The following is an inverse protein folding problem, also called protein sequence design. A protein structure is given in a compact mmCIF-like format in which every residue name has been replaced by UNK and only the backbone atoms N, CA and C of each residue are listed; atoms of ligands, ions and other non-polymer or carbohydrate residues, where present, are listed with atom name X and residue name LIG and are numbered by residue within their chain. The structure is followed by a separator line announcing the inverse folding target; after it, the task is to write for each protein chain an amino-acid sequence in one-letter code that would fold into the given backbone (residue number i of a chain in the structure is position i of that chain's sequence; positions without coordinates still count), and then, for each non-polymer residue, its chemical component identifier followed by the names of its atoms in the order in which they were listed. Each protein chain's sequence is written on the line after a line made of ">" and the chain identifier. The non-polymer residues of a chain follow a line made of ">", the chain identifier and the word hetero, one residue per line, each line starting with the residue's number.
data_IF_470545640935
#
_entry.id   IF_470545640935
#
_cell.length_a   1.000
_cell.length_b   1.000
_cell.length_c   1.000
_cell.angle_alpha   90.00
_cell.angle_beta   90.00
_cell.angle_gamma   90.00
#
_symmetry.space_group_name_H-M   'P 1'
#
loop_
_entity.id
_entity.type
_entity.pdbx_description
1 polymer ?
#
# COMPACT_ATOMS: atom_id res chain seq x y z
N UNK A 1 -22.81 1.21 -23.08
CA UNK A 1 -21.93 3.09 -22.22
C UNK A 1 -21.51 1.86 -21.37
N UNK A 2 -20.17 1.81 -21.46
CA UNK A 2 -18.91 1.32 -20.32
C UNK A 2 -19.18 2.20 -19.43
N UNK A 3 -19.59 1.39 -18.14
CA UNK A 3 -19.52 2.22 -16.40
C UNK A 3 -17.73 2.02 -16.34
N UNK A 4 -17.48 3.21 -16.54
CA UNK A 4 -15.86 3.34 -16.01
C UNK A 4 -15.95 2.68 -14.38
N UNK A 5 -15.59 1.31 -14.17
CA UNK A 5 -15.75 1.18 -12.78
C UNK A 5 -14.68 2.21 -11.87
N UNK A 6 -15.14 3.34 -11.38
CA UNK A 6 -14.17 4.49 -10.85
C UNK A 6 -13.08 3.28 -9.91
N UNK A 7 -12.27 3.96 -9.82
CA UNK A 7 -11.11 3.52 -8.65
C UNK A 7 -11.51 3.20 -7.18
N UNK A 8 -11.79 2.10 -6.92
CA UNK A 8 -12.26 1.83 -5.22
C UNK A 8 -12.10 3.10 -4.66
N UNK A 9 -12.89 3.56 -4.15
CA UNK A 9 -13.33 4.85 -2.82
C UNK A 9 -12.26 5.06 -2.03
N UNK A 10 -11.10 3.72 -1.88
CA UNK A 10 -10.08 4.06 -0.75
C UNK A 10 -8.62 4.26 -2.15
N UNK A 11 -9.02 3.76 -3.02
CA UNK A 11 -7.71 3.97 -3.79
C UNK A 11 -7.32 5.59 -4.59
N UNK A 12 -6.09 6.00 -4.10
CA UNK A 12 -5.86 7.54 -4.68
C UNK A 12 -5.05 7.31 -5.71
N UNK A 13 -5.93 7.36 -7.40
CA UNK A 13 -4.99 7.77 -8.54
C UNK A 13 -3.81 8.82 -7.95
N UNK A 14 -3.46 9.11 -7.53
CA UNK A 14 -2.20 9.93 -7.01
C UNK A 14 -1.40 9.22 -6.39
N UNK A 15 -2.06 9.03 -5.54
CA UNK A 15 -1.22 8.11 -4.23
C UNK A 15 -0.84 8.19 -2.98
N UNK A 16 -0.11 7.60 -2.39
CA UNK A 16 0.24 7.88 -0.74
C UNK A 16 2.06 7.85 -0.82
N UNK A 17 2.20 8.23 -2.08
CA UNK A 17 4.01 8.48 -2.51
C UNK A 17 4.46 9.35 -1.63
N UNK A 18 5.75 8.97 -0.86
CA UNK A 18 6.32 9.64 0.05
C UNK A 18 5.71 8.69 1.79
N UNK A 19 4.77 8.49 1.38
CA UNK A 19 4.31 7.48 2.83
C UNK A 19 5.16 6.77 3.50
N UNK A 20 5.44 6.42 5.15
CA UNK A 20 5.98 5.40 5.91
C UNK A 20 5.44 4.50 5.97
N UNK A 21 5.91 3.40 5.89
CA UNK A 21 4.95 1.70 6.30
C UNK A 21 5.79 1.83 7.78
N UNK A 22 4.86 2.26 8.56
CA UNK A 22 4.87 1.98 10.15
C UNK A 22 5.36 0.57 10.91
N UNK A 23 4.58 -0.28 10.16
CA UNK A 23 4.26 -1.87 10.66
C UNK A 23 3.78 -2.35 9.12
N UNK A 24 3.62 -3.30 9.42
CA UNK A 24 3.27 -4.52 8.21
C UNK A 24 3.17 -5.82 8.78
N UNK A 25 1.28 -6.35 8.84
CA UNK A 25 1.25 -7.72 9.04
C UNK A 25 0.43 -8.66 8.33
N UNK A 26 0.65 -9.92 7.91
CA UNK A 26 -0.63 -10.65 7.58
C UNK A 26 -0.96 -11.46 8.86
N UNK A 27 -2.17 -11.43 9.04
CA UNK A 27 -3.21 -12.27 10.03
C UNK A 27 -4.44 -13.16 9.02
N UNK A 28 -3.80 -14.54 8.79
CA UNK A 28 -4.75 -15.24 7.82
C UNK A 28 -4.76 -14.73 6.69
N UNK A 29 -5.94 -14.44 5.90
CA UNK A 29 -6.12 -13.60 4.64
C UNK A 29 -6.39 -12.17 4.70
N UNK A 30 -5.58 -11.73 5.75
CA UNK A 30 -6.08 -9.90 5.71
C UNK A 30 -4.56 -9.40 6.28
N UNK A 31 -4.43 -8.40 5.14
CA UNK A 31 -3.20 -7.73 4.88
C UNK A 31 -3.50 -6.75 5.80
N UNK A 32 -2.84 -5.92 6.92
CA UNK A 32 -2.79 -4.49 7.14
C UNK A 32 -1.41 -4.05 7.37
N UNK A 33 -2.04 -2.86 6.76
CA UNK A 33 -0.52 -1.59 7.05
C UNK A 33 -0.56 -0.14 7.68
N UNK A 34 -0.20 -0.10 8.73
CA UNK A 34 -0.28 0.90 9.04
C UNK A 34 1.21 1.92 8.51
N UNK A 35 0.79 3.09 8.65
CA UNK A 35 1.08 4.38 7.70
C UNK A 35 1.16 5.61 8.63
N UNK A 36 2.56 5.79 8.25
CA UNK A 36 2.39 7.36 8.69
C UNK A 36 2.47 8.10 6.95
N UNK A 37 1.41 8.80 6.82
CA UNK A 37 0.93 9.53 5.73
C UNK A 37 1.29 11.25 5.64
N UNK A 38 2.33 11.38 7.10
CA UNK A 38 1.95 13.19 7.21
C UNK A 38 3.01 13.59 5.97
N UNK A 39 3.97 13.04 5.34
CA UNK A 39 4.14 13.36 3.92
C UNK A 39 3.90 12.48 2.91
N UNK A 40 2.85 12.25 3.10
CA UNK A 40 1.93 12.02 1.60
C UNK A 40 1.69 12.82 0.82
N UNK A 41 1.98 12.94 -0.21
CA UNK A 41 1.59 14.19 -1.58
C UNK A 41 -0.01 14.42 -1.61
N UNK A 42 -1.03 13.83 -1.21
CA UNK A 42 -2.33 13.62 -1.04
C UNK A 42 -3.72 12.55 -0.52
N UNK A 43 -2.79 12.23 0.27
CA UNK A 43 -3.43 11.82 1.76
C UNK A 43 -2.94 11.49 2.42
N UNK A 44 -2.77 12.98 3.14
CA UNK A 44 -2.05 12.62 4.44
C UNK A 44 -2.31 12.77 6.02
N UNK A 45 -3.64 11.86 5.34
CA UNK A 45 -4.77 11.74 6.82
C UNK A 45 -4.64 10.42 7.35
N UNK A 46 -4.20 9.27 6.58
CA UNK A 46 -3.74 7.92 6.22
C UNK A 46 -3.42 7.35 7.57
N UNK A 47 -3.59 6.66 8.14
CA UNK A 47 -3.30 5.91 9.47
C UNK A 47 -2.69 4.15 9.06
N UNK A 48 -3.77 3.94 8.10
CA UNK A 48 -3.88 2.55 8.33
C UNK A 48 -4.76 2.01 6.79
N UNK A 49 -4.50 0.89 6.40
CA UNK A 49 -5.15 0.28 4.98
C UNK A 49 -4.86 -1.15 5.74
N UNK A 50 -6.64 -1.58 5.88
CA UNK A 50 -6.49 -3.59 6.00
C UNK A 50 -7.32 -3.77 4.47
N UNK A 51 -6.70 -4.69 4.34
CA UNK A 51 -6.74 -5.41 2.87
C UNK A 51 -7.42 -6.62 2.94
N UNK A 52 -8.70 -7.40 2.53
CA UNK A 52 -9.40 -8.16 3.52
C UNK A 52 -9.65 -9.19 2.08
N UNK A 53 -9.66 -10.96 2.05
CA UNK A 53 -8.92 -11.71 1.28
C UNK A 53 -7.73 -11.44 0.14
N UNK A 54 -6.77 -11.20 1.28
CA UNK A 54 -5.36 -10.40 0.69
C UNK A 54 -4.62 -11.90 0.56
N UNK A 55 -4.07 -11.83 -0.67
CA UNK A 55 -2.72 -12.74 -1.33
C UNK A 55 -1.36 -11.86 -1.61
N UNK A 56 -0.48 -12.26 -1.14
CA UNK A 56 0.58 -11.87 -0.82
C UNK A 56 1.31 -12.08 -2.62
N UNK A 57 1.60 -11.42 -3.08
CA UNK A 57 2.50 -12.31 -4.21
C UNK A 57 4.15 -12.16 -3.65
N UNK A 58 4.79 -10.98 -3.18
CA UNK A 58 5.84 -10.75 -2.66
C UNK A 58 6.17 -10.78 -1.43
N UNK A 59 7.52 -11.13 -0.79
CA UNK A 59 7.66 -11.31 1.28
C UNK A 59 7.18 -9.77 1.48
N UNK A 60 6.55 -9.85 2.57
CA UNK A 60 6.44 -8.85 3.22
C UNK A 60 7.65 -7.89 3.96
N UNK A 61 7.42 -6.51 3.55
CA UNK A 61 8.72 -5.58 3.86
C UNK A 61 8.79 -5.79 5.40
N UNK A 62 9.74 -5.32 6.37
CA UNK A 62 10.22 -5.02 7.55
C UNK A 62 10.27 -4.22 8.06
N UNK A 63 9.67 -3.06 8.26
CA UNK A 63 10.07 -2.02 8.70
C UNK A 63 10.43 -1.43 9.90
N UNK A 64 11.78 -1.06 10.06
CA UNK A 64 12.03 -0.71 11.76
C UNK A 64 12.70 0.53 11.52
N UNK A 65 12.59 1.02 12.88
CA UNK A 65 13.68 2.49 13.05
C UNK A 65 14.97 2.94 12.65
N UNK A 66 15.38 1.30 12.61
CA UNK A 66 16.98 1.27 11.15
C UNK A 66 16.77 0.88 9.55
N UNK A 67 15.58 0.37 9.76
CA UNK A 67 15.64 0.48 7.69
C UNK A 67 14.28 0.81 7.93
N UNK A 68 13.54 2.10 7.57
CA UNK A 68 12.43 2.79 7.29
C UNK A 68 12.03 2.14 5.59
N UNK A 69 10.94 1.76 6.19
CA UNK A 69 10.00 1.80 4.11
C UNK A 69 9.36 2.69 4.09
N UNK A 70 9.29 3.15 2.84
CA UNK A 70 8.57 4.63 2.33
C UNK A 70 8.15 4.01 0.92
N UNK A 71 7.10 4.43 0.48
CA UNK A 71 5.86 4.23 -0.66
C UNK A 71 6.31 5.19 -1.43
N UNK A 72 6.87 4.83 -2.79
CA UNK A 72 7.14 5.40 -3.78
C UNK A 72 6.31 5.38 -4.95
N UNK A 73 5.36 4.26 -5.15
CA UNK A 73 4.88 4.74 -6.12
C UNK A 73 3.79 3.42 -6.42
N UNK A 74 2.75 3.41 -6.66
CA UNK A 74 2.14 2.70 -6.84
C UNK A 74 0.78 1.72 -7.80
N UNK A 75 0.63 0.79 -8.20
CA UNK A 75 -0.78 0.67 -9.83
C UNK A 75 -1.59 -0.41 -9.40
N UNK A 76 -2.88 0.24 -9.34
CA UNK A 76 -3.77 -0.59 -9.16
C UNK A 76 -4.51 -1.33 -10.42
N UNK A 77 -4.35 -2.66 -10.65
CA UNK A 77 -5.21 -3.23 -11.87
C UNK A 77 -6.38 -4.16 -11.28
N UNK A 78 -7.50 -4.04 -12.06
CA UNK A 78 -8.63 -4.64 -12.05
C UNK A 78 -8.27 -6.11 -12.38
N UNK A 79 -8.70 -6.78 -11.47
CA UNK A 79 -8.93 -8.17 -11.97
C UNK A 79 -10.16 -9.12 -11.99
N UNK A 80 -10.76 -10.50 -12.89
CA UNK A 80 -11.82 -11.01 -13.08
C UNK A 80 -12.04 -11.10 -11.35
N UNK A 81 -13.27 -11.72 -11.25
CA UNK A 81 -13.62 -11.98 -10.60
C UNK A 81 -13.89 -11.00 -8.79
N UNK A 82 -14.47 -9.68 -9.55
CA UNK A 82 -13.87 -8.44 -8.35
C UNK A 82 -12.81 -8.03 -7.78
N UNK A 83 -11.80 -9.02 -7.71
CA UNK A 83 -10.37 -8.80 -6.91
C UNK A 83 -9.52 -7.53 -7.83
N UNK A 84 -8.56 -7.45 -6.82
CA UNK A 84 -7.99 -6.15 -7.40
C UNK A 84 -6.60 -6.45 -7.09
N UNK A 85 -5.55 -5.90 -7.75
CA UNK A 85 -4.28 -6.39 -8.00
C UNK A 85 -3.64 -5.05 -7.66
N UNK A 86 -2.57 -4.55 -6.12
CA UNK A 86 -2.12 -3.57 -6.32
C UNK A 86 -0.65 -3.53 -6.05
N UNK A 87 0.26 -3.13 -6.96
CA UNK A 87 1.49 -3.40 -7.27
C UNK A 87 1.67 -1.92 -6.01
N UNK A 88 3.07 -1.87 -5.53
CA UNK A 88 3.34 -0.97 -4.51
C UNK A 88 4.85 -1.19 -5.01
N UNK A 89 5.56 -0.10 -5.18
CA UNK A 89 7.28 -0.01 -4.91
C UNK A 89 7.55 0.44 -3.92
N UNK A 90 8.58 -0.12 -3.08
CA UNK A 90 9.04 0.15 -1.72
C UNK A 90 10.31 0.82 -1.98
N UNK A 91 10.71 1.50 -1.00
CA UNK A 91 11.92 1.60 -0.91
C UNK A 91 12.35 1.75 0.31
N UNK A 92 13.24 0.27 0.98
CA UNK A 92 13.91 -0.34 2.04
C UNK A 92 15.07 0.16 2.60
N UNK A 93 15.47 1.21 2.10
CA UNK A 93 17.11 1.78 2.69
C UNK A 93 18.24 2.04 1.44
N UNK A 94 19.47 2.12 1.84
CA UNK A 94 20.51 2.50 0.50
C UNK A 94 21.13 1.80 0.74
N UNK A 95 21.75 0.78 -0.31
CA UNK A 95 23.11 -0.08 -0.42
C UNK A 95 23.98 0.82 -1.57
N UNK A 96 25.18 0.89 -1.26
CA UNK A 96 26.12 1.21 -1.89
C UNK A 96 25.82 2.96 -2.63
N UNK A 97 25.25 3.63 -2.26
CA UNK A 97 24.58 4.92 -2.87
C UNK A 97 23.20 4.54 -3.50
N UNK A 98 22.94 3.82 -3.58
CA UNK A 98 21.58 3.25 -4.42
C UNK A 98 20.63 3.25 -3.60
N UNK A 99 19.37 3.51 -3.60
CA UNK A 99 18.33 3.05 -3.35
C UNK A 99 18.02 1.65 -3.44
N UNK A 100 17.78 0.61 -2.56
CA UNK A 100 17.21 -0.50 -2.88
C UNK A 100 15.55 -0.63 -2.65
N UNK A 101 15.23 -0.97 -3.53
CA UNK A 101 13.79 -0.67 -3.82
C UNK A 101 13.14 -2.46 -3.79
N UNK A 102 11.75 -2.67 -3.64
CA UNK A 102 10.93 -4.11 -3.23
C UNK A 102 9.89 -3.71 -3.64
N UNK A 103 9.29 -5.02 -4.28
CA UNK A 103 7.79 -4.70 -4.70
C UNK A 103 6.93 -4.96 -3.79
N UNK A 104 5.64 -4.85 -2.90
CA UNK A 104 4.89 -5.21 -2.07
C UNK A 104 3.71 -5.25 -3.26
N UNK A 105 3.17 -6.69 -3.52
CA UNK A 105 1.92 -7.23 -4.33
C UNK A 105 1.09 -7.92 -3.72
N UNK A 106 -0.06 -7.43 -3.49
CA UNK A 106 -1.20 -7.66 -3.28
C UNK A 106 -1.63 -7.97 -4.04
N UNK A 107 -2.72 -8.97 -3.89
CA UNK A 107 -4.28 -9.39 -4.58
C UNK A 107 -5.11 -9.47 -3.53
N UNK A 108 -6.73 -8.67 -3.52
CA UNK A 108 -7.29 -8.55 -2.50
C UNK A 108 -9.12 -8.60 -3.07
N UNK A 109 -9.76 -8.60 -2.12
CA UNK A 109 -11.20 -8.27 -2.64
C UNK A 109 -12.19 -7.04 -2.37
N UNK A 110 -11.66 -6.50 -0.98
CA UNK A 110 -11.83 -5.36 -0.61
C UNK A 110 -10.77 -4.38 0.11
N UNK A 111 -10.73 -3.21 0.39
CA UNK A 111 -9.49 -2.52 1.25
C UNK A 111 -10.91 -1.49 2.25
N UNK A 112 -10.32 -1.27 3.58
CA UNK A 112 -10.66 -0.38 4.03
C UNK A 112 -9.68 0.60 4.86
N UNK A 113 -10.29 1.71 4.96
CA UNK A 113 -8.98 2.88 5.32
C UNK A 113 -9.18 3.78 6.17
N UNK A 114 -8.16 3.91 7.84
CA UNK A 114 -8.80 4.64 8.40
C UNK A 114 -7.93 5.56 8.27
N UNK A 115 -8.79 6.61 8.55
CA UNK A 115 -7.83 8.49 8.55
C UNK A 115 -7.71 8.88 9.98
N UNK A 116 -7.14 9.66 10.17
CA UNK A 116 -7.04 10.71 11.20
C UNK A 116 -8.38 11.46 11.04
N UNK A 117 -9.31 11.91 12.36
CA UNK A 117 -10.71 12.72 12.14
C UNK A 117 -9.91 14.02 12.16
N UNK A 118 -10.17 14.48 11.32
CA UNK A 118 -9.93 16.03 11.08
C UNK A 118 -11.11 17.07 11.55
#
# INVERSE_FOLDING_TARGET
>A
MSEARKSPCWYWEKGLHDAKLLDVSMQDDTLVLRIDSRNAMYDNLVEQIVFLDARLKTPLPVPTKRKPVYWIWDELTKLPFEQWKLHIQLETGFSRGKAVEQPLIVVFQSAITTRTNV
#
